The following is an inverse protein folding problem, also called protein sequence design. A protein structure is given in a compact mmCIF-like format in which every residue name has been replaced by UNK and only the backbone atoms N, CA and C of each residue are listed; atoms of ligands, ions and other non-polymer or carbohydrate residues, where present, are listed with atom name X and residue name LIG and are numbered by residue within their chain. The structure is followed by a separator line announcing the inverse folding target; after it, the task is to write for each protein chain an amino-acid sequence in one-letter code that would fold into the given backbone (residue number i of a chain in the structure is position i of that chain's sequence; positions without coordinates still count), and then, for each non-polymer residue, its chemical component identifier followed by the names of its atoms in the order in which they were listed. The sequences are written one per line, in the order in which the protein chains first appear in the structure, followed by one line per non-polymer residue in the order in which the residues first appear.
data_IF_244466456043
#
_entry.id   IF_244466456043
#
_cell.length_a   1.000
_cell.length_b   1.000
_cell.length_c   1.000
_cell.angle_alpha   90.00
_cell.angle_beta   90.00
_cell.angle_gamma   90.00
#
_symmetry.space_group_name_H-M   'P 1'
#
loop_
_entity.id
_entity.type
_entity.pdbx_description
1 polymer ?
#
# COMPACT_ATOMS: atom_id res chain seq x y z
N UNK A 1 14.76 6.70 17.63
CA UNK A 1 14.52 6.59 16.05
C UNK A 1 13.28 5.54 15.55
N UNK A 2 12.38 5.87 14.39
CA UNK A 2 10.98 5.39 14.24
C UNK A 2 11.43 3.98 13.46
N UNK A 3 10.71 3.18 13.51
CA UNK A 3 10.72 1.94 12.39
C UNK A 3 9.86 2.55 11.45
N UNK A 4 10.43 2.05 9.81
CA UNK A 4 9.12 2.14 8.50
C UNK A 4 8.09 1.23 9.06
N UNK A 5 8.59 0.05 8.99
CA UNK A 5 6.72 -0.87 9.77
C UNK A 5 5.88 0.08 10.75
N UNK A 6 6.37 0.72 11.42
CA UNK A 6 5.68 1.35 12.44
C UNK A 6 4.79 2.87 12.02
N UNK A 7 6.14 3.42 10.54
CA UNK A 7 5.18 4.50 9.99
C UNK A 7 4.20 4.06 9.32
N UNK A 8 4.23 2.97 8.54
CA UNK A 8 3.51 2.39 8.24
C UNK A 8 1.52 1.59 8.82
N UNK A 9 2.14 1.22 10.06
CA UNK A 9 0.89 0.82 10.86
C UNK A 9 0.64 2.15 11.52
N UNK A 10 0.88 3.31 11.63
CA UNK A 10 0.28 3.97 12.20
C UNK A 10 -0.27 4.84 11.01
N UNK A 11 -0.02 4.67 9.76
CA UNK A 11 -0.94 5.20 8.49
C UNK A 11 -1.94 4.60 8.28
N UNK A 12 -2.74 3.12 8.80
CA UNK A 12 -3.62 2.54 9.08
C UNK A 12 -3.19 1.46 7.59
N UNK A 13 -1.65 1.23 7.42
CA UNK A 13 -1.44 -0.14 6.23
C UNK A 13 -1.28 -1.12 6.96
N UNK A 14 -1.99 -2.24 6.62
CA UNK A 14 -2.05 -3.53 7.30
C UNK A 14 -0.49 -4.33 6.57
N UNK A 15 0.19 -4.63 7.76
CA UNK A 15 1.53 -5.18 7.35
C UNK A 15 1.28 -7.00 7.98
N UNK A 16 0.47 -7.27 8.41
CA UNK A 16 0.31 -8.71 9.03
C UNK A 16 0.80 -9.56 8.28
N UNK A 17 1.85 -10.71 8.69
CA UNK A 17 2.96 -11.53 7.90
C UNK A 17 3.79 -10.58 7.14
N UNK A 18 3.69 -9.42 6.95
CA UNK A 18 4.99 -9.18 6.00
C UNK A 18 5.95 -8.45 6.99
N UNK A 19 7.70 -9.07 6.56
CA UNK A 19 8.55 -8.76 6.63
C UNK A 19 9.22 -7.43 5.91
N UNK A 20 9.22 -6.21 5.99
CA UNK A 20 9.83 -5.44 5.24
C UNK A 20 11.21 -5.44 5.07
N UNK A 21 12.00 -5.40 4.21
CA UNK A 21 13.46 -5.89 3.80
C UNK A 21 13.70 -4.49 3.65
N UNK A 22 13.60 -3.99 2.92
CA UNK A 22 15.00 -2.46 2.31
C UNK A 22 13.30 -1.69 1.62
N UNK A 23 13.43 -0.38 1.57
CA UNK A 23 12.12 0.74 0.75
C UNK A 23 13.31 1.41 -0.33
N UNK A 24 13.19 1.26 -1.57
CA UNK A 24 13.93 1.59 -2.67
C UNK A 24 13.38 2.71 -2.89
N UNK A 25 11.93 3.72 -3.13
CA UNK A 25 11.59 4.28 -3.53
C UNK A 25 10.77 5.57 -2.50
N UNK A 26 10.50 6.84 -2.77
CA UNK A 26 9.66 7.24 -2.35
C UNK A 26 8.67 8.38 -3.10
N UNK A 27 7.44 8.58 -3.20
CA UNK A 27 6.92 9.69 -3.64
C UNK A 27 7.26 11.12 -3.51
N UNK A 28 6.96 11.67 -4.08
CA UNK A 28 7.53 13.25 -4.32
C UNK A 28 6.64 13.89 -3.40
N UNK A 29 5.30 13.40 -3.04
CA UNK A 29 4.36 13.69 -1.70
C UNK A 29 4.61 13.02 -0.69
N UNK A 30 5.65 12.29 -0.59
CA UNK A 30 5.97 11.36 0.41
C UNK A 30 4.64 10.46 0.98
N UNK A 31 3.54 10.20 0.17
CA UNK A 31 2.66 9.55 0.53
C UNK A 31 2.50 7.82 0.00
N UNK A 32 3.26 7.37 -0.54
CA UNK A 32 3.49 6.46 -1.32
C UNK A 32 4.94 5.97 -1.56
N UNK A 33 5.28 4.37 -0.64
CA UNK A 33 6.62 4.08 -0.69
C UNK A 33 6.61 2.69 -0.95
N UNK A 34 7.90 2.34 -1.81
CA UNK A 34 7.80 1.14 -2.41
C UNK A 34 9.11 0.51 -2.04
N UNK A 35 9.45 -1.25 -2.44
CA UNK A 35 10.55 -1.94 -1.82
C UNK A 35 10.37 -3.10 -1.70
N UNK A 36 11.14 -4.01 -1.00
CA UNK A 36 11.28 -5.44 -1.46
C UNK A 36 11.00 -5.94 0.21
N UNK A 37 10.05 -7.18 0.38
CA UNK A 37 10.07 -8.07 1.77
C UNK A 37 9.46 -9.01 1.26
N UNK A 38 9.81 -9.65 2.70
CA UNK A 38 9.17 -10.92 2.27
C UNK A 38 7.56 -11.01 2.76
N UNK A 39 6.68 -11.64 2.24
CA UNK A 39 5.06 -11.70 1.83
C UNK A 39 4.96 -12.96 3.06
N UNK A 40 3.61 -13.39 3.44
CA UNK A 40 3.20 -14.03 4.80
C UNK A 40 3.82 -15.27 4.32
N UNK A 41 3.50 -15.74 3.08
CA UNK A 41 4.13 -17.20 2.65
C UNK A 41 5.74 -17.16 2.54
N UNK A 42 6.38 -16.43 2.93
CA UNK A 42 8.07 -16.06 3.09
C UNK A 42 8.51 -15.80 2.01
N UNK A 43 7.97 -15.57 0.79
CA UNK A 43 8.11 -15.36 -0.71
C UNK A 43 8.83 -13.84 -0.72
N UNK A 44 9.93 -13.67 -1.01
CA UNK A 44 10.37 -11.66 -1.00
C UNK A 44 9.65 -11.71 -2.58
N UNK A 45 9.07 -10.57 -2.37
CA UNK A 45 7.95 -10.18 -3.45
C UNK A 45 8.81 -7.97 -3.42
N UNK A 46 8.20 -7.45 -4.68
CA UNK A 46 8.10 -5.99 -4.25
C UNK A 46 6.52 -5.63 -3.26
N UNK A 47 6.82 -4.54 -2.71
CA UNK A 47 5.71 -3.50 -2.21
C UNK A 47 5.40 -2.61 -2.61
N UNK A 48 4.42 -1.90 -2.62
CA UNK A 48 3.87 -0.72 -1.97
C UNK A 48 3.08 -0.13 -1.53
N UNK A 49 3.62 0.34 -0.64
CA UNK A 49 2.27 1.43 1.05
C UNK A 49 2.00 2.66 0.27
N UNK A 50 0.97 2.82 0.67
CA UNK A 50 -0.01 4.13 0.15
C UNK A 50 -0.88 4.76 1.62
N UNK A 51 -0.01 5.71 1.81
CA UNK A 51 -0.32 6.25 3.66
C UNK A 51 -1.91 7.60 2.98
N UNK A 52 -1.97 7.30 1.44
CA UNK A 52 -2.75 8.50 1.45
C UNK A 52 -4.56 7.95 1.39
N UNK A 53 -4.41 6.81 1.70
CA UNK A 53 -5.99 6.10 2.24
C UNK A 53 -6.34 6.75 3.58
N UNK A 54 -7.10 8.00 3.45
CA UNK A 54 -7.45 8.03 4.46
C UNK A 54 -8.60 7.11 5.44
N UNK A 55 -8.22 7.04 6.65
CA UNK A 55 -9.09 5.35 7.03
C UNK A 55 -10.66 6.07 7.16
N UNK A 56 -11.64 5.86 5.88
CA UNK A 56 -13.07 6.55 6.07
C UNK A 56 -13.96 5.58 7.38
N UNK A 57 -14.14 5.93 8.09
CA UNK A 57 -15.23 5.39 9.29
C UNK A 57 -16.46 4.79 8.72
N UNK A 58 -16.41 3.50 9.41
CA UNK A 58 -16.65 2.44 9.04
C UNK A 58 -18.39 2.10 7.87
N UNK A 59 -18.53 2.66 6.95
CA UNK A 59 -19.07 2.66 6.15
C UNK A 59 -18.45 1.76 5.03
N UNK A 60 -19.10 1.12 4.16
CA UNK A 60 -18.86 0.86 2.48
C UNK A 60 -17.78 0.91 1.64
N UNK A 61 -17.48 -0.77 1.80
CA UNK A 61 -16.12 -0.62 0.83
C UNK A 61 -15.21 -2.13 0.60
N UNK A 62 -16.15 -3.56 0.45
CA UNK A 62 -16.11 -4.14 -0.68
C UNK A 62 -14.58 -4.58 -0.92
N UNK A 63 -14.14 -5.78 0.64
CA UNK A 63 -13.33 -6.80 -0.70
C UNK A 63 -11.66 -6.32 -1.42
N UNK A 64 -10.86 -5.66 -0.18
CA UNK A 64 -9.39 -6.07 -1.02
C UNK A 64 -8.85 -7.52 -0.29
N UNK A 65 -9.08 -8.68 -1.21
CA UNK A 65 -8.33 -10.05 -1.47
C UNK A 65 -7.46 -9.71 -2.64
N UNK A 66 -6.26 -9.24 -1.59
CA UNK A 66 -4.66 -10.10 -2.18
C UNK A 66 -4.72 -10.11 -3.93
N UNK A 67 -3.15 -9.61 -4.52
CA UNK A 67 -3.22 -10.26 -5.55
C UNK A 67 -2.18 -9.33 -5.79
N UNK A 68 -0.54 -9.66 -6.06
CA UNK A 68 -0.31 -10.45 -7.01
C UNK A 68 -0.81 -10.32 -8.92
N UNK A 69 -0.46 -9.15 -9.16
CA UNK A 69 -0.94 -8.68 -10.24
C UNK A 69 -1.98 -9.15 -10.87
N UNK A 70 -2.85 -8.45 -10.45
CA UNK A 70 -4.87 -8.98 -11.19
C UNK A 70 -5.46 -7.40 -11.01
N UNK A 71 -5.56 -6.79 -9.90
CA UNK A 71 -6.44 -5.39 -9.31
C UNK A 71 -6.45 -4.32 -10.03
N UNK A 72 -5.56 -4.25 -11.77
CA UNK A 72 -5.00 -2.87 -12.14
C UNK A 72 -6.11 -2.00 -12.90
N UNK A 73 -7.64 -2.84 -12.89
CA UNK A 73 -8.10 -2.51 -14.38
C UNK A 73 -9.58 -1.49 -13.79
N UNK A 74 -10.02 -1.97 -12.81
CA UNK A 74 -11.67 -1.61 -11.99
C UNK A 74 -11.92 -0.45 -12.00
N UNK A 75 -10.67 0.78 -11.74
CA UNK A 75 -11.16 1.97 -11.23
C UNK A 75 -10.11 3.46 -12.19
N UNK A 76 -9.66 3.35 -13.26
CA UNK A 76 -8.94 4.19 -13.69
C UNK A 76 -9.47 4.98 -14.49
N UNK A 77 -11.12 4.80 -14.09
CA UNK A 77 -12.20 5.47 -15.24
C UNK A 77 -12.89 6.67 -14.47
N UNK A 78 -12.69 7.49 -13.88
CA UNK A 78 -13.19 9.18 -13.90
C UNK A 78 -12.09 10.09 -12.89
N UNK A 79 -11.49 10.97 -14.15
CA UNK A 79 -11.38 12.27 -13.82
C UNK A 79 -10.20 12.63 -14.47
N UNK A 80 -10.70 12.38 -15.94
CA UNK A 80 -9.92 13.84 -16.78
C UNK A 80 -10.82 13.97 -17.62
N UNK A 81 -11.66 15.02 -16.78
CA UNK A 81 -12.78 16.19 -17.55
C UNK A 81 -12.78 17.62 -16.64
N UNK A 82 -11.70 18.24 -17.40
CA UNK A 82 -11.83 19.89 -17.16
C UNK A 82 -11.22 20.35 -17.69
N UNK A 83 -11.69 21.03 -18.88
CA UNK A 83 -10.73 21.77 -20.07
C UNK A 83 -11.35 21.73 -21.13
#
# INVERSE_FOLDING_TARGET
MRSLADALTDAGVDLTGWRLQRATGVSADGKVIVGYGANPAGQVEAWRADMSAAPEPRGLGLYSVLAGAAAFAARWRRRRTAG
#
